data_IF_712537926960
#
_entry.id   IF_712537926960
#
_cell.length_a   1.000
_cell.length_b   1.000
_cell.length_c   1.000
_cell.angle_alpha   90.00
_cell.angle_beta   90.00
_cell.angle_gamma   90.00
#
_symmetry.space_group_name_H-M   'P 1'
#
loop_
_entity.id
_entity.type
_entity.pdbx_description
1 polymer ?
#
# COMPACT_ATOMS: atom_id res chain seq x y z
N UNK A 1 27.65 2.83 45.19
CA UNK A 1 26.70 2.72 44.08
C UNK A 1 24.98 2.53 44.51
N UNK A 2 24.61 1.82 45.34
CA UNK A 2 23.18 1.65 45.95
C UNK A 2 22.48 2.81 46.63
N UNK A 3 23.70 3.22 47.54
CA UNK A 3 23.56 4.10 48.53
C UNK A 3 23.12 5.56 47.39
N UNK A 4 24.04 5.51 46.11
CA UNK A 4 24.35 6.80 45.60
C UNK A 4 22.78 7.30 45.18
N UNK A 5 22.32 6.00 44.70
CA UNK A 5 21.12 5.92 44.07
C UNK A 5 19.81 6.33 44.78
N UNK A 6 20.10 5.82 46.40
CA UNK A 6 18.78 6.44 47.16
C UNK A 6 18.98 7.82 47.55
N UNK A 7 20.59 8.49 47.31
CA UNK A 7 20.72 10.07 48.04
C UNK A 7 20.06 10.27 46.39
N UNK A 8 20.26 10.28 45.31
CA UNK A 8 19.83 10.76 44.37
C UNK A 8 18.31 10.39 44.31
N UNK A 9 17.30 9.95 44.96
CA UNK A 9 16.18 9.57 44.61
C UNK A 9 15.58 10.69 45.77
N UNK A 10 16.38 10.60 46.82
CA UNK A 10 15.70 11.02 47.95
C UNK A 10 16.20 12.76 47.72
N UNK A 11 16.86 13.62 47.18
CA UNK A 11 17.25 15.25 46.52
C UNK A 11 16.17 15.03 45.51
N UNK A 12 15.99 14.04 44.65
CA UNK A 12 14.48 14.53 43.33
C UNK A 12 13.72 14.69 44.10
N UNK A 13 12.99 14.01 45.11
CA UNK A 13 11.75 14.22 46.00
C UNK A 13 11.65 15.28 46.87
N UNK A 14 12.86 15.95 47.41
CA UNK A 14 12.57 17.13 48.03
C UNK A 14 12.46 18.63 47.27
N UNK A 15 12.92 17.89 45.78
CA UNK A 15 12.17 19.27 44.51
C UNK A 15 11.38 18.74 43.99
N UNK A 16 10.24 18.46 44.08
CA UNK A 16 9.38 17.55 42.96
C UNK A 16 9.32 18.88 41.90
N UNK A 17 9.01 20.28 41.78
CA UNK A 17 8.90 21.07 40.65
C UNK A 17 10.26 20.93 39.72
N UNK A 18 11.37 20.83 40.08
CA UNK A 18 12.24 20.66 39.52
C UNK A 18 12.19 19.46 38.65
N UNK A 19 11.95 18.21 39.74
CA UNK A 19 12.01 16.66 39.07
C UNK A 19 10.80 16.86 38.02
N UNK A 20 9.43 17.60 38.46
CA UNK A 20 8.49 17.05 37.43
C UNK A 20 8.99 17.72 35.96
N UNK A 21 8.99 19.31 35.96
CA UNK A 21 9.85 19.54 34.55
C UNK A 21 11.24 18.86 33.70
N UNK A 22 11.90 18.00 34.37
CA UNK A 22 13.12 17.59 33.87
C UNK A 22 12.22 16.04 33.42
N UNK A 23 11.47 15.45 34.45
CA UNK A 23 10.83 14.00 33.68
C UNK A 23 10.01 14.41 32.41
N UNK A 24 9.44 16.01 32.33
CA UNK A 24 8.55 15.68 31.48
C UNK A 24 9.19 16.17 29.89
N UNK A 25 10.13 16.85 30.52
CA UNK A 25 11.11 17.29 29.13
C UNK A 25 12.01 15.56 28.69
N UNK A 26 12.34 15.13 29.57
CA UNK A 26 12.80 13.97 28.74
C UNK A 26 12.00 12.94 28.41
N UNK A 27 10.84 12.93 28.72
CA UNK A 27 9.78 12.14 28.26
C UNK A 27 9.25 12.86 26.95
N UNK A 28 9.33 13.95 26.70
CA UNK A 28 8.61 14.90 25.45
C UNK A 28 10.04 14.56 24.42
N UNK A 29 11.37 14.65 24.64
CA UNK A 29 12.24 14.26 23.95
C UNK A 29 12.33 12.93 23.76
N UNK A 30 12.45 11.78 24.48
CA UNK A 30 12.36 10.40 24.00
C UNK A 30 11.03 10.16 23.13
N UNK A 31 10.17 10.51 23.66
CA UNK A 31 8.88 10.13 23.06
C UNK A 31 8.56 10.54 21.26
N UNK A 32 9.13 12.37 21.05
CA UNK A 32 9.28 12.67 19.80
C UNK A 32 9.91 11.72 19.40
N UNK A 33 11.60 11.24 19.61
CA UNK A 33 12.61 10.66 18.68
C UNK A 33 11.96 9.10 18.59
N UNK A 34 11.53 8.60 19.64
CA UNK A 34 10.52 7.57 19.36
C UNK A 34 9.78 7.06 18.01
N UNK A 35 8.61 8.10 18.43
CA UNK A 35 7.87 8.03 17.15
C UNK A 35 8.60 8.40 15.69
N UNK A 36 9.45 9.81 15.72
CA UNK A 36 10.07 9.28 14.10
C UNK A 36 10.78 8.62 14.24
N UNK A 37 11.62 7.72 15.02
CA UNK A 37 11.86 6.32 14.90
C UNK A 37 10.78 5.53 14.39
N UNK A 38 9.89 5.11 15.05
CA UNK A 38 8.71 4.25 14.80
C UNK A 38 8.38 4.79 12.95
N UNK A 39 8.26 5.86 12.91
CA UNK A 39 7.54 6.08 11.20
C UNK A 39 8.55 6.10 9.85
N UNK A 40 10.05 5.66 10.20
CA UNK A 40 11.13 5.82 9.58
C UNK A 40 11.66 4.37 9.71
N UNK A 41 11.01 3.38 10.66
CA UNK A 41 11.15 1.55 10.43
C UNK A 41 10.00 1.51 10.13
N UNK A 42 8.88 2.37 9.84
CA UNK A 42 7.55 1.78 9.23
C UNK A 42 7.74 1.86 7.60
N UNK A 43 8.38 2.87 7.37
CA UNK A 43 8.05 3.52 6.30
C UNK A 43 9.65 2.67 5.45
N UNK A 44 10.97 2.99 6.14
CA UNK A 44 11.98 3.26 4.91
C UNK A 44 12.16 1.38 5.82
N UNK A 45 12.60 0.79 6.71
CA UNK A 45 13.10 -0.43 7.26
C UNK A 45 12.32 -1.26 7.50
N UNK A 46 11.40 -1.74 7.83
CA UNK A 46 10.33 -2.32 7.50
C UNK A 46 10.15 -2.57 5.93
N UNK A 47 11.14 -3.77 5.35
CA UNK A 47 11.53 -4.18 3.98
C UNK A 47 9.62 -4.32 3.23
N UNK A 48 9.81 -4.34 1.73
CA UNK A 48 8.10 -3.97 1.10
C UNK A 48 7.84 -5.33 1.22
N UNK A 49 6.43 -5.79 1.85
CA UNK A 49 6.17 -7.01 2.22
C UNK A 49 5.62 -7.55 0.41
N UNK A 50 6.70 -7.57 -0.41
CA UNK A 50 7.00 -8.41 -1.31
C UNK A 50 7.99 -9.75 -1.13
N UNK A 51 7.86 -10.22 -1.56
CA UNK A 51 8.71 -12.14 -1.33
C UNK A 51 10.02 -11.80 -2.09
N UNK A 52 10.56 -11.03 -3.01
CA UNK A 52 11.95 -10.80 -3.10
C UNK A 52 11.76 -9.13 -3.61
N UNK A 53 11.77 -8.60 -2.84
CA UNK A 53 12.03 -6.83 -3.01
C UNK A 53 13.13 -6.24 -4.04
N UNK A 54 14.44 -6.83 -3.50
CA UNK A 54 15.16 -6.32 -3.98
C UNK A 54 15.66 -6.64 -5.99
N UNK A 55 14.20 -7.69 -6.45
CA UNK A 55 14.42 -8.34 -7.37
C UNK A 55 13.49 -7.50 -8.27
N UNK A 56 12.57 -7.00 -7.46
CA UNK A 56 11.78 -5.55 -8.21
C UNK A 56 12.51 -4.89 -8.97
N UNK A 57 11.98 -4.47 -10.09
CA UNK A 57 12.41 -3.18 -10.62
C UNK A 57 11.28 -2.58 -11.20
N UNK A 58 10.91 -1.20 -10.98
CA UNK A 58 9.59 -0.75 -12.07
C UNK A 58 10.44 0.40 -13.09
N UNK A 59 9.73 0.09 -14.20
CA UNK A 59 10.42 0.96 -15.23
C UNK A 59 9.28 2.03 -15.71
N UNK A 60 10.11 2.47 -16.39
CA UNK A 60 9.58 4.29 -16.82
C UNK A 60 9.88 4.47 -18.13
N UNK A 61 9.20 5.17 -18.94
CA UNK A 61 9.50 5.82 -20.00
C UNK A 61 10.45 6.97 -20.02
N UNK A 62 11.02 7.31 -20.72
CA UNK A 62 12.03 8.82 -20.82
C UNK A 62 12.11 9.26 -22.11
N UNK A 63 12.15 10.76 -21.79
CA UNK A 63 12.72 11.48 -23.67
C UNK A 63 13.16 12.68 -22.87
N UNK A 64 14.50 11.69 -23.14
CA UNK A 64 15.79 13.02 -23.35
C UNK A 64 15.95 14.19 -23.92
N UNK A 65 15.26 14.12 -25.52
CA UNK A 65 14.77 15.59 -25.90
C UNK A 65 14.07 16.69 -25.23
N UNK A 66 12.85 16.15 -24.68
CA UNK A 66 11.89 16.89 -23.87
C UNK A 66 12.07 17.20 -21.95
N UNK A 67 13.77 16.31 -22.09
CA UNK A 67 14.02 16.35 -20.39
C UNK A 67 12.86 15.87 -19.53
N UNK A 68 12.48 14.87 -19.81
CA UNK A 68 11.00 14.45 -19.66
C UNK A 68 11.78 13.05 -18.60
N UNK A 69 11.37 12.82 -17.17
CA UNK A 69 11.52 11.15 -16.85
C UNK A 69 10.58 11.06 -16.16
N UNK A 70 10.20 9.58 -15.85
CA UNK A 70 9.25 8.99 -14.96
C UNK A 70 8.09 8.84 -15.97
N UNK A 71 8.32 9.07 -17.35
CA UNK A 71 6.91 8.57 -17.65
C UNK A 71 5.93 7.33 -17.85
N UNK A 72 4.77 7.62 -17.53
CA UNK A 72 4.25 6.21 -17.76
C UNK A 72 4.16 5.65 -19.31
N UNK A 73 4.29 4.18 -19.48
CA UNK A 73 4.45 3.19 -20.39
C UNK A 73 3.35 3.02 -21.02
N UNK A 74 3.17 3.63 -22.57
CA UNK A 74 1.57 3.60 -23.14
C UNK A 74 1.28 2.21 -23.07
N UNK A 75 -0.07 1.44 -23.05
CA UNK A 75 -0.34 0.32 -23.03
C UNK A 75 0.26 -0.33 -24.20
N UNK A 76 0.47 0.29 -25.67
CA UNK A 76 0.81 -0.81 -26.90
C UNK A 76 2.74 -0.85 -26.45
N UNK A 77 3.11 0.38 -25.76
CA UNK A 77 4.85 -0.38 -25.27
C UNK A 77 4.94 -1.23 -24.48
N UNK A 78 4.03 -1.24 -23.69
CA UNK A 78 4.10 -2.17 -22.58
C UNK A 78 3.84 -3.43 -23.33
N UNK A 79 3.21 -3.62 -23.89
CA UNK A 79 2.54 -4.79 -24.88
C UNK A 79 3.73 -5.48 -25.29
N UNK A 80 4.10 -4.49 -26.45
CA UNK A 80 5.58 -4.93 -26.82
C UNK A 80 6.76 -5.50 -26.14
N UNK A 81 7.09 -4.79 -24.83
CA UNK A 81 7.44 -5.20 -23.97
C UNK A 81 7.51 -6.41 -23.35
N UNK A 82 6.20 -6.47 -23.12
CA UNK A 82 5.67 -7.72 -22.54
C UNK A 82 6.29 -8.96 -23.32
N UNK A 83 6.19 -9.08 -24.89
CA UNK A 83 6.44 -10.21 -25.67
C UNK A 83 7.64 -10.19 -26.23
N UNK A 84 8.45 -9.28 -26.09
CA UNK A 84 9.49 -9.39 -26.98
C UNK A 84 10.80 -9.43 -25.66
N UNK A 85 10.10 -9.22 -24.64
CA UNK A 85 11.26 -9.33 -23.27
C UNK A 85 12.09 -10.91 -22.69
N UNK A 86 13.77 -10.87 -22.65
CA UNK A 86 14.27 -11.67 -21.90
C UNK A 86 14.44 -11.53 -20.58
N UNK A 87 14.37 -11.35 -20.12
CA UNK A 87 15.56 -10.47 -19.25
C UNK A 87 14.54 -10.77 -17.89
N UNK A 88 13.34 -10.66 -17.69
CA UNK A 88 12.67 -10.59 -16.36
C UNK A 88 11.41 -12.26 -16.29
N UNK A 89 12.15 -13.00 -14.76
CA UNK A 89 10.86 -13.79 -14.93
C UNK A 89 9.53 -13.38 -15.10
N UNK A 90 9.23 -12.38 -14.50
CA UNK A 90 7.80 -12.06 -14.73
C UNK A 90 7.49 -10.12 -15.10
N UNK A 91 6.41 -10.26 -15.91
CA UNK A 91 6.19 -8.77 -16.34
C UNK A 91 5.27 -8.00 -15.99
N UNK A 92 4.97 -7.13 -15.19
CA UNK A 92 3.61 -6.90 -14.87
C UNK A 92 2.93 -5.42 -15.38
N UNK A 93 2.05 -4.91 -15.47
CA UNK A 93 1.38 -3.53 -15.53
C UNK A 93 0.41 -2.84 -14.81
N UNK A 94 0.79 -1.67 -14.16
CA UNK A 94 -0.29 -1.17 -13.41
C UNK A 94 -0.49 0.64 -14.00
N UNK A 95 -1.47 1.24 -13.54
CA UNK A 95 -1.97 2.25 -13.71
C UNK A 95 -3.11 2.75 -12.70
N UNK A 96 -2.67 3.93 -12.29
CA UNK A 96 -3.44 4.35 -11.13
C UNK A 96 -4.36 5.50 -11.51
N UNK A 97 -5.48 5.07 -10.63
CA UNK A 97 -6.73 6.28 -11.40
C UNK A 97 -7.30 6.52 -9.81
N UNK A 98 -8.22 7.41 -9.74
CA UNK A 98 -9.19 7.81 -8.97
C UNK A 98 -10.58 7.03 -9.74
N UNK A 99 -11.31 6.73 -8.40
CA UNK A 99 -12.66 6.24 -8.82
C UNK A 99 -13.52 6.61 -8.24
N UNK A 100 -14.63 6.53 -8.68
CA UNK A 100 -15.79 6.95 -7.48
C UNK A 100 -16.86 5.72 -7.22
N UNK A 101 -16.41 5.43 -6.17
CA UNK A 101 -17.42 4.58 -5.39
C UNK A 101 -18.55 4.59 -4.65
N UNK A 102 -19.75 3.98 -5.15
CA UNK A 102 -20.91 4.09 -5.12
C UNK A 102 -21.36 2.76 -4.36
N UNK A 103 -22.81 2.71 -4.12
CA UNK A 103 -23.43 1.71 -3.11
C UNK A 103 -22.74 0.90 -2.17
N UNK A 104 -21.81 2.01 -1.25
CA UNK A 104 -21.56 1.72 0.02
C UNK A 104 -21.27 3.04 0.73
N UNK A 105 -22.38 3.49 1.30
CA UNK A 105 -22.48 4.33 2.15
C UNK A 105 -22.34 5.32 1.03
N UNK A 106 -21.75 7.19 0.91
CA UNK A 106 -22.28 7.67 0.79
C UNK A 106 -21.22 7.94 -0.47
N UNK A 107 -21.35 8.26 -2.04
CA UNK A 107 -20.18 9.06 -2.95
C UNK A 107 -18.83 8.99 -2.85
N UNK A 108 -18.25 8.45 -2.66
CA UNK A 108 -16.64 9.21 -2.69
C UNK A 108 -15.58 8.42 -3.31
N UNK A 109 -14.38 9.47 -3.50
CA UNK A 109 -13.59 9.36 -4.39
C UNK A 109 -12.37 8.17 -3.46
N UNK A 110 -12.28 6.98 -3.83
CA UNK A 110 -11.03 6.48 -4.13
C UNK A 110 -10.36 6.14 -5.08
N UNK A 111 -9.00 5.50 -4.34
CA UNK A 111 -7.56 5.70 -5.41
C UNK A 111 -7.60 4.07 -5.68
N UNK A 112 -7.29 4.13 -7.17
CA UNK A 112 -6.76 2.33 -7.22
C UNK A 112 -6.52 2.35 -8.10
N UNK A 113 -5.78 0.90 -8.76
CA UNK A 113 -4.99 0.42 -9.98
C UNK A 113 -5.87 -0.33 -10.73
N UNK A 114 -5.91 -0.24 -12.36
CA UNK A 114 -5.84 -0.94 -13.01
C UNK A 114 -4.56 -1.85 -13.41
N UNK A 115 -4.59 -3.22 -13.24
CA UNK A 115 -3.09 -3.94 -13.28
C UNK A 115 -3.80 -5.26 -14.20
N UNK A 116 -2.20 -5.23 -14.73
CA UNK A 116 -2.47 -6.94 -14.99
C UNK A 116 -2.44 -8.30 -14.32
N UNK A 117 -3.40 -9.09 -14.62
CA UNK A 117 -3.54 -10.48 -13.74
C UNK A 117 -2.58 -10.69 -13.25
N UNK A 118 -1.30 -11.02 -13.82
CA UNK A 118 0.00 -11.47 -13.10
C UNK A 118 0.52 -10.74 -12.11
N UNK A 119 0.35 -9.11 -11.95
CA UNK A 119 0.89 -8.12 -11.41
C UNK A 119 0.84 -8.32 -9.41
N UNK A 120 -0.21 -9.55 -8.90
CA UNK A 120 0.35 -9.58 -7.68
C UNK A 120 1.38 -10.51 -7.43
N UNK A 121 0.98 -11.30 -8.88
CA UNK A 121 2.31 -12.94 -8.38
C UNK A 121 3.73 -12.46 -8.75
N UNK A 122 3.60 -11.34 -9.89
CA UNK A 122 5.03 -10.97 -10.07
C UNK A 122 5.82 -10.24 -8.90
N UNK A 123 5.01 -9.52 -7.76
CA UNK A 123 4.85 -8.63 -6.64
C UNK A 123 5.32 -10.13 -5.22
N UNK A 124 4.67 -11.14 -5.37
CA UNK A 124 4.46 -12.07 -4.90
C UNK A 124 3.70 -12.08 -3.03
N UNK A 125 2.48 -11.14 -3.93
CA UNK A 125 1.72 -10.88 -2.78
C UNK A 125 0.30 -12.26 -3.03
N UNK A 126 0.09 -12.79 -2.09
CA UNK A 126 -1.38 -13.80 -1.81
C UNK A 126 -2.17 -12.52 -0.94
N UNK A 127 -3.49 -12.98 -1.61
CA UNK A 127 -4.59 -12.49 -0.76
C UNK A 127 -4.80 -13.32 0.55
N UNK A 128 -5.30 -12.41 1.47
CA UNK A 128 -5.89 -12.97 3.14
C UNK A 128 -7.23 -13.70 2.91
N UNK A 129 -8.06 -13.06 2.34
CA UNK A 129 -9.29 -13.77 1.19
C UNK A 129 -9.45 -13.56 0.17
N UNK A 130 -9.95 -15.17 -0.21
CA UNK A 130 -10.60 -15.02 -2.05
C UNK A 130 -9.54 -15.60 -3.12
N UNK A 131 -8.87 -14.59 -3.86
CA UNK A 131 -8.09 -15.34 -4.65
C UNK A 131 -7.34 -13.67 -5.58
N UNK A 132 -6.09 -14.25 -6.17
CA UNK A 132 -5.92 -13.32 -7.14
C UNK A 132 -6.49 -13.24 -8.28
N UNK A 133 -6.51 -12.37 -9.56
CA UNK A 133 -7.31 -12.09 -10.82
C UNK A 133 -6.12 -13.55 -11.79
N UNK A 134 -6.76 -13.37 -12.59
CA UNK A 134 -6.81 -14.88 -13.41
C UNK A 134 -6.61 -14.31 -15.20
N UNK A 135 -5.48 -15.21 -15.54
CA UNK A 135 -5.83 -14.64 -17.08
C UNK A 135 -6.64 -14.28 -17.76
N UNK A 136 -7.64 -14.78 -18.15
CA UNK A 136 -9.03 -14.87 -18.79
C UNK A 136 -9.73 -13.63 -18.23
N UNK A 137 -9.22 -12.33 -17.26
CA UNK A 137 -9.93 -11.82 -16.76
C UNK A 137 -9.40 -10.30 -17.46
N UNK A 138 -7.90 -10.72 -17.84
CA UNK A 138 -7.65 -9.58 -18.74
C UNK A 138 -8.27 -8.74 -19.76
N UNK A 139 -9.07 -9.02 -20.23
CA UNK A 139 -9.97 -8.42 -21.24
C UNK A 139 -11.22 -7.82 -20.94
N UNK A 140 -11.37 -7.36 -19.63
CA UNK A 140 -11.70 -6.45 -19.15
C UNK A 140 -13.53 -7.45 -18.65
N UNK A 141 -13.01 -8.35 -17.70
CA UNK A 141 -13.77 -9.06 -16.29
C UNK A 141 -14.00 -7.81 -14.91
N UNK A 142 -15.40 -7.16 -14.95
CA UNK A 142 -15.88 -6.65 -14.18
C UNK A 142 -15.33 -7.32 -12.44
N UNK A 143 -14.04 -7.56 -11.98
CA UNK A 143 -13.96 -7.91 -10.72
C UNK A 143 -12.70 -6.80 -10.51
N UNK A 144 -12.94 -6.64 -8.98
CA UNK A 144 -12.36 -6.23 -7.92
C UNK A 144 -11.28 -6.76 -6.84
N UNK A 145 -10.27 -6.26 -6.93
CA UNK A 145 -9.16 -7.24 -5.07
C UNK A 145 -9.48 -6.05 -4.67
N UNK A 146 -9.43 -5.99 -3.56
CA UNK A 146 -9.25 -5.11 -2.31
C UNK A 146 -8.48 -5.34 -1.74
N UNK A 147 -7.78 -3.72 -0.96
CA UNK A 147 -7.27 -4.04 0.26
C UNK A 147 -7.88 -4.15 1.51
N UNK A 148 -7.15 -4.38 2.48
CA UNK A 148 -7.39 -5.01 4.40
C UNK A 148 -7.72 -3.74 4.47
N UNK A 149 -7.43 -2.58 4.46
CA UNK A 149 -7.79 -1.26 4.86
C UNK A 149 -9.47 -0.80 4.81
N UNK A 150 -8.98 -0.89 3.02
CA UNK A 150 -10.41 -1.00 2.43
C UNK A 150 -11.60 -1.69 3.11
N UNK A 151 -11.18 -3.07 3.09
CA UNK A 151 -12.12 -3.83 3.19
C UNK A 151 -12.81 -3.65 4.68
N UNK A 152 -12.40 -3.12 6.11
CA UNK A 152 -12.05 -3.11 7.29
C UNK A 152 -13.09 -1.75 7.52
N UNK A 153 -12.32 -0.31 6.87
CA UNK A 153 -13.33 0.67 6.95
C UNK A 153 -14.31 0.95 6.18
N UNK A 154 -14.13 0.84 4.83
CA UNK A 154 -15.78 0.39 4.15
C UNK A 154 -16.51 -0.08 4.27
N UNK A 155 -16.22 -1.52 4.49
CA UNK A 155 -16.92 -2.89 4.38
C UNK A 155 -17.39 -3.58 5.96
N UNK A 156 -16.90 -2.81 6.85
CA UNK A 156 -16.85 -3.26 8.02
C UNK A 156 -16.15 -4.56 8.51
N UNK A 157 -15.01 -5.03 7.73
CA UNK A 157 -14.28 -6.20 8.24
C UNK A 157 -15.33 -7.72 7.77
N UNK A 158 -16.37 -7.50 6.97
CA UNK A 158 -17.30 -8.61 6.87
C UNK A 158 -16.80 -9.71 6.29
N UNK A 159 -16.58 -10.75 6.98
CA UNK A 159 -16.76 -12.15 6.41
C UNK A 159 -16.71 -12.50 5.18
N UNK A 160 -17.64 -12.27 4.83
CA UNK A 160 -18.64 -12.52 3.02
C UNK A 160 -18.15 -11.79 2.41
N UNK A 161 -17.58 -10.78 2.19
CA UNK A 161 -17.41 -9.81 1.41
C UNK A 161 -16.34 -10.33 -0.03
N UNK A 162 -16.14 -11.49 0.03
CA UNK A 162 -16.21 -12.36 -1.29
C UNK A 162 -17.37 -12.61 -2.29
N UNK A 163 -17.32 -12.01 -3.64
CA UNK A 163 -18.78 -12.39 -4.61
C UNK A 163 -19.48 -10.78 -4.13
N UNK A 164 -18.96 -10.31 -3.15
CA UNK A 164 -20.00 -9.08 -2.94
C UNK A 164 -19.73 -7.67 -4.15
N UNK A 165 -20.66 -7.12 -4.70
CA UNK A 165 -20.42 -6.22 -5.50
C UNK A 165 -20.32 -4.84 -4.92
N UNK A 166 -19.53 -4.21 -5.43
CA UNK A 166 -19.15 -2.73 -4.95
C UNK A 166 -19.03 -1.74 -6.72
N UNK A 167 -19.85 -0.99 -6.55
CA UNK A 167 -19.85 -0.05 -8.09
C UNK A 167 -18.70 1.15 -8.19
N UNK A 168 -17.84 1.04 -9.27
CA UNK A 168 -16.87 2.52 -9.27
C UNK A 168 -17.03 2.65 -11.00
N UNK A 169 -17.06 4.02 -10.68
CA UNK A 169 -17.31 4.99 -11.96
C UNK A 169 -18.74 4.19 -12.48
N UNK A 170 -19.71 4.02 -12.00
CA UNK A 170 -21.21 3.32 -12.30
C UNK A 170 -21.18 1.74 -12.67
N UNK A 171 -19.38 1.11 -12.92
CA UNK A 171 -19.90 -0.35 -13.21
C UNK A 171 -19.72 -0.58 -12.13
N UNK A 172 -20.45 -2.39 -12.03
CA UNK A 172 -20.14 -3.44 -10.80
C UNK A 172 -19.37 -4.11 -11.03
N UNK A 173 -18.47 -4.20 -9.88
CA UNK A 173 -17.31 -4.94 -9.32
C UNK A 173 -17.47 -5.73 -9.21
N UNK A 174 -17.21 -7.04 -9.02
CA UNK A 174 -17.37 -8.69 -8.08
C UNK A 174 -16.26 -8.18 -7.34
N UNK A 175 -16.34 -8.39 -6.26
CA UNK A 175 -14.86 -8.53 -4.89
C UNK A 175 -14.40 -9.83 -5.28
N UNK A 176 -13.62 -10.27 -5.91
CA UNK A 176 -12.72 -11.60 -5.88
C UNK A 176 -11.69 -11.96 -4.66
N UNK A 177 -10.92 -11.13 -4.09
CA UNK A 177 -10.09 -11.30 -3.04
C UNK A 177 -9.75 -9.93 -1.81
N UNK A 178 -8.73 -9.94 -1.24
CA UNK A 178 -8.59 -8.59 0.24
C UNK A 178 -6.92 -8.87 0.33
N UNK A 179 -6.39 -8.05 0.14
CA UNK A 179 -5.10 -7.94 0.15
C UNK A 179 -4.34 -8.20 1.70
N UNK A 180 -3.70 -8.24 2.05
CA UNK A 180 -2.80 -7.57 3.38
C UNK A 180 -2.72 -6.21 3.06
N UNK A 181 -2.14 -5.92 4.26
CA UNK A 181 -2.03 -4.72 4.28
C UNK A 181 -0.71 -3.89 3.43
N UNK A 182 -0.38 -3.09 2.46
CA UNK A 182 0.61 -2.99 1.86
C UNK A 182 0.97 -1.76 1.79
N UNK A 183 2.24 -1.61 1.93
CA UNK A 183 3.29 -0.29 2.50
C UNK A 183 2.82 0.94 1.34
N UNK A 184 2.98 1.88 1.58
CA UNK A 184 3.01 3.34 0.78
C UNK A 184 3.24 3.33 -0.57
N UNK A 185 3.82 2.58 -1.48
CA UNK A 185 4.36 1.98 -2.74
C UNK A 185 2.88 2.17 -3.31
N UNK A 186 2.01 1.51 -2.31
CA UNK A 186 0.96 1.36 -2.75
C UNK A 186 -0.38 1.95 -1.89
N UNK A 187 0.09 2.96 -0.82
CA UNK A 187 -0.60 3.55 -0.05
C UNK A 187 -0.84 5.19 -0.68
N UNK A 188 -1.52 4.93 -1.92
CA UNK A 188 -2.43 6.23 -2.20
C UNK A 188 -3.76 5.83 -1.83
N UNK A 189 -4.29 6.18 -0.17
CA UNK A 189 -5.43 5.73 -0.13
C UNK A 189 -6.11 4.41 -0.63
N UNK A 190 -7.07 4.01 0.02
CA UNK A 190 -7.66 2.12 -0.03
C UNK A 190 -7.37 1.78 -1.68
N UNK A 191 -6.61 1.39 -1.73
CA UNK A 191 -6.17 0.70 -3.41
C UNK A 191 -7.64 -0.05 -3.94
N UNK A 192 -8.36 -0.22 -4.87
CA UNK A 192 -8.84 -1.19 -5.77
C UNK A 192 -7.96 -1.64 -6.61
N UNK A 193 -7.69 -2.79 -6.96
CA UNK A 193 -7.29 -3.56 -8.48
C UNK A 193 -8.05 -3.71 -9.48
N UNK A 194 -8.82 -3.61 -10.11
CA UNK A 194 -8.81 -3.90 -11.42
C UNK A 194 -8.91 -4.07 -12.43
N UNK A 195 -9.09 -5.06 -13.11
CA UNK A 195 -8.05 -5.25 -14.73
C UNK A 195 -8.04 -4.42 -15.41
N UNK A 196 -6.71 -4.41 -16.18
CA UNK A 196 -6.07 -3.45 -17.35
C UNK A 196 -7.04 -3.93 -18.81
N UNK A 197 -8.16 -3.05 -19.25
CA UNK A 197 -8.51 -3.18 -20.80
C UNK A 197 -7.77 -2.43 -21.42
N UNK A 198 -6.83 -3.11 -22.36
CA UNK A 198 -6.35 -2.73 -23.41
C UNK A 198 -6.99 -2.68 -24.47
N UNK A 199 -7.81 -1.36 -24.71
CA UNK A 199 -8.08 -1.00 -25.87
C UNK A 199 -6.91 -1.14 -26.92
#
# INVERSE_FOLDING_TARGET
MISDFKYALRTLAKTPGFTIIAVVTLALAIGANTAIFSLINDLFLRGLPFKEPSRIVHLFAGDKSRNLVDIAISAPRFQHYREGQTLFDGFAGENIFAFTLTGVGDPVQVFGGRVTPNYFDVLGVRPILGRNFRPEEEEGADVAVITKIFWQKRLGGDPNVIGRSITLDGTPHTIIGVLPNMPAMVEMKPVLASTLRMR
#
